data_IF_807712285434
#
_entry.id   IF_807712285434
#
_cell.length_a   1.000
_cell.length_b   1.000
_cell.length_c   1.000
_cell.angle_alpha   90.00
_cell.angle_beta   90.00
_cell.angle_gamma   90.00
#
_symmetry.space_group_name_H-M   'P 1'
#
loop_
_entity.id
_entity.type
_entity.pdbx_description
1 polymer ?
#
# COMPACT_ATOMS: atom_id res chain seq x y z
N UNK A 1 10.29 24.69 -3.16
CA UNK A 1 10.20 23.90 -2.10
C UNK A 1 8.88 23.56 -1.92
N UNK A 2 8.41 22.36 -2.44
CA UNK A 2 6.92 22.29 -2.58
C UNK A 2 6.04 22.61 -1.42
N UNK A 3 5.24 22.69 -1.01
CA UNK A 3 4.88 23.26 0.63
C UNK A 3 3.76 22.17 0.92
N UNK A 4 3.02 21.81 -0.45
CA UNK A 4 2.28 20.39 -0.15
C UNK A 4 3.10 19.41 0.66
N UNK A 5 3.99 19.30 0.42
CA UNK A 5 5.03 17.81 1.11
C UNK A 5 5.52 18.31 2.22
N UNK A 6 5.15 19.77 3.03
CA UNK A 6 5.86 20.14 4.22
C UNK A 6 4.71 19.72 5.28
N UNK A 7 3.26 19.72 4.54
CA UNK A 7 2.23 19.99 5.14
C UNK A 7 1.57 18.61 5.92
N UNK A 8 2.22 17.36 4.47
CA UNK A 8 2.13 15.47 4.46
C UNK A 8 2.85 15.72 5.09
N UNK A 9 4.63 15.78 5.34
CA UNK A 9 4.96 15.60 6.24
C UNK A 9 5.21 15.63 7.59
N UNK A 10 4.48 16.84 7.92
CA UNK A 10 4.22 17.56 9.43
C UNK A 10 3.27 16.34 9.71
N UNK A 11 1.94 16.40 9.23
CA UNK A 11 0.89 15.56 9.32
C UNK A 11 1.61 14.08 9.85
N UNK A 12 2.09 13.53 8.81
CA UNK A 12 2.64 12.01 8.94
C UNK A 12 3.26 11.99 10.55
N UNK A 13 4.31 13.25 10.64
CA UNK A 13 4.77 13.25 11.81
C UNK A 13 4.01 13.60 13.03
N UNK A 14 3.34 14.11 13.13
CA UNK A 14 2.34 14.30 14.43
C UNK A 14 1.83 12.76 14.76
N UNK A 15 1.43 12.08 13.57
CA UNK A 15 0.58 10.89 13.57
C UNK A 15 2.00 9.50 14.50
N UNK A 16 2.84 10.28 13.50
CA UNK A 16 4.14 9.14 14.08
C UNK A 16 4.47 9.63 15.70
N UNK A 17 4.54 10.58 16.23
CA UNK A 17 4.70 10.67 17.76
C UNK A 17 3.53 11.06 18.73
N UNK A 18 2.21 9.97 18.03
CA UNK A 18 1.32 9.77 18.60
C UNK A 18 0.53 11.47 19.40
N UNK A 19 0.95 12.47 18.62
CA UNK A 19 0.23 13.73 18.90
C UNK A 19 -1.13 13.23 18.19
N UNK A 20 -1.52 13.11 17.39
CA UNK A 20 -3.05 13.09 16.70
C UNK A 20 -3.05 11.37 16.27
N UNK A 21 -4.40 11.02 17.25
CA UNK A 21 -4.88 9.69 16.63
C UNK A 21 -4.97 9.44 15.33
N UNK A 22 -4.39 8.00 14.18
CA UNK A 22 -4.94 8.22 12.69
C UNK A 22 -5.97 6.58 12.94
N UNK A 23 -6.68 7.29 12.43
CA UNK A 23 -8.11 5.79 12.29
C UNK A 23 -7.96 5.43 10.66
N UNK A 24 -7.95 4.13 9.78
CA UNK A 24 -8.21 3.88 8.88
C UNK A 24 -9.84 3.81 8.52
N UNK A 25 -9.54 4.77 7.27
CA UNK A 25 -11.35 5.14 7.00
C UNK A 25 -12.50 4.13 6.49
N UNK A 26 -11.80 3.08 6.61
CA UNK A 26 -12.84 1.40 6.54
C UNK A 26 -13.20 1.68 7.89
N UNK A 27 -12.94 1.90 8.89
CA UNK A 27 -13.83 2.25 10.25
C UNK A 27 -15.11 2.55 10.54
N UNK A 28 -15.06 3.44 9.66
CA UNK A 28 -15.95 4.15 9.55
C UNK A 28 -17.13 3.39 8.69
N UNK A 29 -18.56 3.72 8.85
CA UNK A 29 -19.63 3.11 8.37
C UNK A 29 -20.94 3.54 8.08
N UNK A 30 -21.68 3.45 7.34
CA UNK A 30 -23.21 4.45 6.99
C UNK A 30 -22.83 6.20 7.42
N UNK A 31 -22.04 6.72 6.00
CA UNK A 31 -21.84 7.85 5.65
C UNK A 31 -23.34 7.94 5.27
N UNK A 32 -23.29 9.58 5.67
CA UNK A 32 -24.49 10.41 5.03
C UNK A 32 -24.28 11.41 5.38
N UNK A 33 -24.49 12.53 3.97
CA UNK A 33 -23.93 13.72 3.70
C UNK A 33 -24.96 14.77 4.93
N UNK A 34 -23.90 15.47 5.49
CA UNK A 34 -24.54 16.33 6.55
C UNK A 34 -24.73 17.62 5.92
N UNK A 35 -23.80 18.18 5.22
CA UNK A 35 -23.34 19.24 4.58
C UNK A 35 -22.42 19.52 4.20
N UNK A 36 -22.49 20.51 2.95
CA UNK A 36 -21.28 20.89 2.09
C UNK A 36 -20.92 22.50 2.05
N UNK A 37 -19.73 22.43 2.69
CA UNK A 37 -19.59 24.09 2.63
C UNK A 37 -18.49 24.49 1.38
N UNK A 38 -17.75 26.03 1.66
CA UNK A 38 -17.01 26.05 0.60
C UNK A 38 -16.04 25.36 0.40
N UNK A 39 -15.10 25.17 1.24
CA UNK A 39 -13.91 24.86 1.47
C UNK A 39 -13.95 23.11 2.28
N UNK A 40 -15.15 22.52 3.10
CA UNK A 40 -15.45 21.34 3.66
C UNK A 40 -16.77 20.65 2.99
N UNK A 41 -16.71 19.28 3.04
CA UNK A 41 -17.79 18.05 2.81
C UNK A 41 -17.86 17.64 4.32
N UNK A 42 -19.09 17.47 5.11
CA UNK A 42 -19.13 17.06 6.26
C UNK A 42 -20.48 16.12 6.16
N UNK A 43 -19.86 14.19 6.87
CA UNK A 43 -20.52 12.93 6.45
C UNK A 43 -20.72 12.63 8.02
N UNK A 44 -21.89 12.47 8.12
CA UNK A 44 -21.96 11.33 9.65
C UNK A 44 -21.32 10.45 9.21
N UNK A 45 -20.70 9.34 9.88
CA UNK A 45 -20.84 7.82 10.05
C UNK A 45 -20.98 7.46 11.68
N UNK A 46 -20.87 5.87 11.54
CA UNK A 46 -21.05 4.99 12.42
C UNK A 46 -19.40 4.71 12.58
N UNK A 47 -18.30 4.68 14.32
CA UNK A 47 -17.46 4.40 14.22
C UNK A 47 -17.61 3.43 15.48
N UNK A 48 -16.49 2.59 15.35
CA UNK A 48 -16.52 1.03 16.30
C UNK A 48 -17.43 1.12 17.62
N UNK A 49 -18.28 0.02 18.17
CA UNK A 49 -18.77 0.95 19.28
C UNK A 49 -20.08 1.36 19.13
N UNK A 50 -20.93 1.70 18.01
CA UNK A 50 -22.15 2.75 18.12
C UNK A 50 -21.54 4.04 18.43
N UNK A 51 -20.50 4.61 17.92
CA UNK A 51 -20.44 6.06 18.22
C UNK A 51 -20.63 6.95 17.14
N UNK A 52 -21.63 7.97 17.11
CA UNK A 52 -21.93 8.23 15.70
C UNK A 52 -20.66 10.11 15.73
N UNK A 53 -20.10 9.92 14.82
CA UNK A 53 -18.83 10.89 14.19
C UNK A 53 -18.89 11.75 13.22
N UNK A 54 -18.75 12.50 12.81
CA UNK A 54 -18.78 13.75 11.91
C UNK A 54 -17.17 13.66 10.63
N UNK A 55 -17.31 13.16 10.20
CA UNK A 55 -16.09 13.19 9.30
C UNK A 55 -15.98 14.66 8.27
N UNK A 56 -15.08 15.58 8.62
CA UNK A 56 -15.43 16.92 7.77
C UNK A 56 -13.97 16.53 7.25
N UNK A 57 -14.37 16.34 5.47
CA UNK A 57 -13.26 15.87 4.48
C UNK A 57 -12.98 17.58 4.06
N UNK A 58 -11.60 18.48 3.86
CA UNK A 58 -11.12 19.43 3.03
C UNK A 58 -11.09 18.74 1.68
N UNK A 59 -11.93 20.02 1.17
CA UNK A 59 -11.79 19.76 -0.61
C UNK A 59 -10.34 20.64 -0.75
N UNK A 60 -9.42 20.10 -1.00
CA UNK A 60 -8.23 20.76 -1.58
C UNK A 60 -8.01 20.20 -2.78
N UNK A 61 -8.28 21.40 -3.48
CA UNK A 61 -8.04 21.72 -5.18
C UNK A 61 -6.22 21.92 -5.25
N UNK A 62 -5.86 21.85 -6.51
CA UNK A 62 -4.33 21.30 -6.58
C UNK A 62 -3.89 22.55 -6.49
N UNK A 63 -4.20 23.47 -6.17
CA UNK A 63 -3.81 25.12 -5.77
C UNK A 63 -3.33 25.34 -4.42
N UNK A 64 -3.08 24.87 -3.45
CA UNK A 64 -2.49 25.22 -2.16
C UNK A 64 -2.22 26.58 -1.34
N UNK A 65 -3.52 27.51 -1.15
CA UNK A 65 -3.56 29.00 -0.77
C UNK A 65 -3.02 28.47 0.48
N UNK A 66 -1.89 29.23 0.79
CA UNK A 66 -1.13 29.03 2.70
C UNK A 66 -2.09 29.57 3.21
N UNK A 67 -3.07 30.11 3.27
CA UNK A 67 -4.45 30.69 4.20
C UNK A 67 -4.94 29.36 4.58
N UNK A 68 -5.11 28.13 3.50
CA UNK A 68 -6.34 27.57 3.52
C UNK A 68 -5.79 26.42 4.88
N UNK A 69 -4.37 26.25 4.28
CA UNK A 69 -3.78 25.04 5.83
C UNK A 69 -3.26 25.98 6.68
N UNK A 70 -2.98 26.61 7.21
CA UNK A 70 -3.62 27.45 7.97
C UNK A 70 -4.49 27.74 9.20
N UNK A 71 -5.68 28.05 8.16
CA UNK A 71 -6.86 27.74 8.65
C UNK A 71 -7.36 26.53 9.23
N UNK A 72 -6.83 25.30 8.81
CA UNK A 72 -7.17 23.79 9.18
C UNK A 72 -6.11 24.18 10.52
N UNK A 73 -4.78 24.17 10.16
CA UNK A 73 -4.05 24.06 12.15
C UNK A 73 -4.65 24.84 12.80
N UNK A 74 -5.57 25.69 12.59
CA UNK A 74 -5.89 26.51 13.65
C UNK A 74 -7.05 26.40 14.40
N UNK A 75 -8.20 25.60 13.41
CA UNK A 75 -9.04 25.24 13.97
C UNK A 75 -8.99 23.69 14.15
N UNK A 76 -7.75 22.98 13.80
CA UNK A 76 -7.06 22.03 14.75
C UNK A 76 -6.52 22.15 16.15
N UNK A 77 -6.08 23.32 16.28
CA UNK A 77 -5.43 23.70 17.41
C UNK A 77 -6.62 23.86 18.45
N UNK A 78 -7.76 24.96 17.50
CA UNK A 78 -8.81 25.45 18.76
C UNK A 78 -9.62 23.90 19.30
N UNK A 79 -9.95 23.00 18.43
CA UNK A 79 -10.32 21.84 18.81
C UNK A 79 -9.72 20.67 19.64
N UNK A 80 -8.63 20.99 19.73
CA UNK A 80 -7.54 20.20 20.96
C UNK A 80 -7.53 21.03 21.82
N UNK A 81 -7.95 22.65 22.04
CA UNK A 81 -7.87 23.57 23.39
C UNK A 81 -9.34 23.25 24.07
N UNK A 82 -10.35 22.67 23.35
CA UNK A 82 -11.90 22.83 24.10
C UNK A 82 -11.75 21.52 25.08
N UNK A 83 -12.43 21.77 25.99
CA UNK A 83 -11.58 20.39 27.16
C UNK A 83 -13.29 19.83 27.52
N UNK A 84 -13.10 19.31 27.64
CA UNK A 84 -13.87 17.94 27.28
C UNK A 84 -16.16 18.42 28.33
N UNK A 85 -16.47 18.27 27.07
CA UNK A 85 -17.97 18.64 27.71
C UNK A 85 -19.28 17.66 26.67
N UNK A 86 -19.97 16.95 27.09
CA UNK A 86 -20.44 15.89 26.48
C UNK A 86 -21.75 16.35 25.18
N UNK A 87 -21.60 18.07 25.35
CA UNK A 87 -22.49 19.07 24.60
C UNK A 87 -21.37 19.37 23.37
N UNK A 88 -20.45 19.22 23.09
CA UNK A 88 -19.15 20.25 22.32
C UNK A 88 -18.49 18.79 21.54
N UNK A 89 -18.24 18.52 20.48
CA UNK A 89 -17.91 17.88 19.16
C UNK A 89 -16.31 17.81 19.37
N UNK A 90 -15.80 16.89 20.04
CA UNK A 90 -14.58 16.23 20.01
C UNK A 90 -13.75 15.80 18.93
N UNK A 91 -12.44 16.55 18.74
CA UNK A 91 -11.64 15.56 17.07
C UNK A 91 -11.03 14.26 17.79
N UNK A 92 -11.07 13.27 17.31
CA UNK A 92 -10.95 12.41 17.68
C UNK A 92 -9.46 12.06 16.97
N UNK A 93 -9.58 11.93 15.67
CA UNK A 93 -8.46 12.01 15.18
C UNK A 93 -8.33 12.46 13.49
N UNK A 94 -7.65 11.72 12.70
CA UNK A 94 -7.33 11.99 11.53
C UNK A 94 -7.83 10.58 10.67
N UNK A 95 -7.92 10.69 9.52
CA UNK A 95 -8.47 9.40 8.57
C UNK A 95 -7.65 10.01 7.43
N UNK A 96 -7.82 8.91 6.38
CA UNK A 96 -7.53 9.41 4.89
C UNK A 96 -8.89 8.77 3.94
N UNK A 97 -9.47 9.76 3.61
CA UNK A 97 -10.55 9.33 2.41
C UNK A 97 -9.92 8.45 1.47
N UNK A 98 -10.40 7.58 1.41
CA UNK A 98 -10.23 6.42 -0.04
C UNK A 98 -10.84 7.26 -1.16
N UNK A 99 -10.39 8.04 -2.14
CA UNK A 99 -10.65 8.70 -3.29
C UNK A 99 -11.84 7.78 -3.76
N UNK A 100 -13.17 7.60 -4.24
CA UNK A 100 -13.99 7.37 -5.16
C UNK A 100 -13.88 6.65 -6.20
N UNK A 101 -12.80 6.48 -6.39
CA UNK A 101 -12.04 5.75 -7.66
C UNK A 101 -11.85 4.23 -7.28
N UNK A 102 -11.99 3.83 -5.83
CA UNK A 102 -11.39 2.33 -5.52
C UNK A 102 -12.54 2.12 -4.74
N UNK A 103 -13.86 2.10 -5.06
CA UNK A 103 -15.14 1.05 -4.80
C UNK A 103 -16.01 0.95 -5.90
N UNK A 104 -15.82 -0.28 -6.85
CA UNK A 104 -17.03 -0.93 -7.58
C UNK A 104 -16.96 -1.98 -7.60
N UNK A 105 -16.74 -3.28 -7.08
CA UNK A 105 -17.14 -5.17 -7.35
C UNK A 105 -16.11 -5.55 -8.27
N UNK A 106 -16.06 -6.91 -7.94
CA UNK A 106 -15.69 -7.70 -8.83
C UNK A 106 -13.88 -7.97 -9.30
N UNK A 107 -13.07 -8.90 -9.08
CA UNK A 107 -12.29 -9.42 -9.21
C UNK A 107 -11.61 -8.86 -10.45
N UNK A 108 -9.94 -8.93 -10.29
CA UNK A 108 -9.17 -8.22 -11.26
C UNK A 108 -9.10 -6.60 -12.47
N UNK A 109 -8.06 -6.18 -11.76
CA UNK A 109 -7.76 -5.07 -12.33
C UNK A 109 -7.94 -3.88 -12.01
N UNK A 110 -7.91 -3.02 -10.79
CA UNK A 110 -7.64 -1.73 -10.87
C UNK A 110 -6.14 -1.47 -9.79
N UNK A 111 -5.45 -1.52 -10.20
CA UNK A 111 -3.62 -0.60 -9.21
C UNK A 111 -3.31 0.37 -10.18
N UNK A 112 -3.86 1.20 -11.03
CA UNK A 112 -3.54 1.85 -12.37
C UNK A 112 -4.44 2.93 -12.31
N UNK A 113 -4.51 4.26 -10.94
CA UNK A 113 -4.58 5.39 -11.02
C UNK A 113 -3.14 5.83 -11.96
N UNK A 114 -2.72 5.38 -12.94
CA UNK A 114 -2.02 6.49 -13.97
C UNK A 114 -2.22 7.80 -14.51
N UNK A 115 -1.65 8.73 -13.68
CA UNK A 115 -0.72 9.87 -14.91
C UNK A 115 0.12 9.78 -15.67
N UNK A 116 -0.77 9.24 -17.03
CA UNK A 116 0.03 8.28 -18.20
C UNK A 116 0.97 9.79 -19.04
N UNK A 117 0.80 10.94 -18.66
CA UNK A 117 1.64 11.76 -18.96
C UNK A 117 3.47 12.09 -18.79
N UNK A 118 3.66 11.57 -17.93
CA UNK A 118 4.94 11.18 -17.49
C UNK A 118 6.00 9.99 -18.71
N UNK A 119 5.22 9.01 -18.27
CA UNK A 119 5.58 7.71 -18.95
C UNK A 119 5.97 7.33 -19.95
N UNK A 120 5.14 7.84 -20.76
CA UNK A 120 5.54 7.47 -22.64
C UNK A 120 7.06 7.85 -22.59
N UNK A 121 7.98 8.57 -21.88
CA UNK A 121 9.60 8.89 -22.02
C UNK A 121 10.42 7.74 -21.62
N UNK A 122 10.02 7.03 -20.88
CA UNK A 122 10.48 6.07 -20.15
C UNK A 122 10.46 4.41 -20.33
N UNK A 123 9.88 4.22 -21.47
CA UNK A 123 9.89 2.71 -21.96
C UNK A 123 10.08 2.35 -23.79
N UNK A 124 10.41 3.42 -24.00
CA UNK A 124 10.37 3.60 -25.83
C UNK A 124 11.29 2.79 -26.30
N UNK A 125 12.43 2.61 -25.77
CA UNK A 125 13.69 1.91 -26.12
C UNK A 125 13.86 0.68 -25.58
N UNK A 126 14.06 -0.24 -26.73
CA UNK A 126 14.26 -1.78 -26.44
C UNK A 126 15.46 -2.36 -25.30
N UNK A 127 16.64 -1.49 -25.74
CA UNK A 127 17.10 -1.74 -24.80
C UNK A 127 16.96 -1.59 -23.19
N UNK A 128 16.09 -0.63 -22.73
CA UNK A 128 16.55 -0.16 -21.30
C UNK A 128 14.95 -1.45 -20.77
N UNK A 129 14.23 -2.48 -21.79
CA UNK A 129 12.86 -3.17 -21.08
C UNK A 129 13.77 -4.71 -20.64
N UNK A 130 15.25 -4.87 -21.90
CA UNK A 130 15.90 -6.04 -21.67
C UNK A 130 16.60 -6.21 -20.14
N UNK A 131 17.03 -4.61 -20.32
CA UNK A 131 17.69 -4.07 -19.02
C UNK A 131 17.07 -4.77 -17.57
N UNK A 132 16.05 -3.89 -17.33
CA UNK A 132 14.93 -4.24 -16.64
C UNK A 132 14.37 -5.55 -16.53
N UNK A 133 14.27 -6.27 -17.34
CA UNK A 133 14.06 -8.08 -16.98
C UNK A 133 15.02 -8.14 -16.76
N UNK A 134 16.33 -8.27 -16.99
CA UNK A 134 17.49 -8.92 -16.47
C UNK A 134 17.76 -8.44 -14.98
N UNK A 135 17.58 -7.67 -14.60
CA UNK A 135 17.63 -6.75 -12.97
C UNK A 135 16.70 -7.59 -11.62
N UNK A 136 14.75 -7.75 -12.68
CA UNK A 136 14.14 -8.58 -12.07
C UNK A 136 14.54 -10.19 -12.41
N UNK A 137 15.09 -10.78 -13.06
CA UNK A 137 15.49 -12.22 -13.37
C UNK A 137 16.93 -11.94 -12.20
N UNK A 138 17.48 -11.18 -12.15
CA UNK A 138 18.56 -11.62 -10.52
C UNK A 138 17.84 -11.50 -9.86
N UNK A 139 16.59 -10.93 -9.18
CA UNK A 139 16.10 -11.00 -8.05
C UNK A 139 14.90 -12.22 -7.95
N UNK A 140 15.06 -13.22 -8.66
CA UNK A 140 14.63 -14.41 -8.77
C UNK A 140 15.65 -15.39 -8.68
N UNK A 141 17.14 -15.39 -9.09
CA UNK A 141 18.07 -15.72 -8.73
C UNK A 141 18.50 -15.70 -7.45
N UNK A 142 18.69 -14.87 -6.68
CA UNK A 142 19.05 -14.48 -5.71
C UNK A 142 18.28 -15.16 -4.34
N UNK A 143 16.79 -14.79 -4.82
CA UNK A 143 15.52 -15.53 -3.72
C UNK A 143 15.90 -16.94 -3.78
N UNK A 144 15.87 -17.89 -5.11
CA UNK A 144 16.24 -19.09 -5.39
C UNK A 144 17.31 -19.91 -4.77
N UNK A 145 18.70 -18.94 -5.00
CA UNK A 145 19.63 -19.30 -3.66
C UNK A 145 19.49 -19.22 -2.42
N UNK A 146 19.07 -17.79 -1.90
CA UNK A 146 18.17 -18.04 -0.48
C UNK A 146 17.81 -19.24 -0.20
N UNK A 147 16.67 -20.04 -1.01
CA UNK A 147 16.37 -20.76 -0.37
C UNK A 147 16.77 -21.91 -0.86
N UNK A 148 17.65 -22.01 -1.28
CA UNK A 148 18.63 -23.81 -1.54
C UNK A 148 19.78 -23.50 -0.48
N UNK A 149 20.35 -22.80 -0.53
CA UNK A 149 21.71 -22.52 0.67
C UNK A 149 21.28 -22.16 2.30
N UNK A 150 20.16 -21.59 2.43
CA UNK A 150 19.69 -20.77 3.57
C UNK A 150 21.01 -20.15 4.33
N UNK A 151 22.01 -19.80 3.55
CA UNK A 151 22.85 -19.29 4.98
C UNK A 151 22.24 -17.68 4.88
N UNK A 152 22.88 -16.95 5.94
CA UNK A 152 23.24 -15.67 5.80
C UNK A 152 23.77 -14.50 4.98
N UNK A 153 24.79 -14.84 4.26
CA UNK A 153 25.10 -14.15 3.07
C UNK A 153 24.19 -14.80 2.03
N UNK A 154 24.00 -15.60 1.20
CA UNK A 154 22.37 -15.64 0.73
C UNK A 154 21.38 -14.92 1.05
N UNK A 155 20.95 -14.57 2.36
CA UNK A 155 19.48 -13.64 3.36
C UNK A 155 20.52 -11.87 2.72
N UNK A 156 21.68 -12.02 2.50
CA UNK A 156 21.71 -10.54 2.52
C UNK A 156 21.87 -10.53 1.44
N UNK A 157 22.34 -11.20 0.29
CA UNK A 157 22.53 -10.70 -1.11
C UNK A 157 21.53 -10.71 -1.71
N UNK A 158 20.05 -11.25 -1.24
CA UNK A 158 18.61 -10.94 -1.10
C UNK A 158 18.12 -9.75 -0.90
N UNK A 159 18.44 -9.58 0.30
CA UNK A 159 18.10 -8.39 0.88
C UNK A 159 18.64 -6.71 0.42
N UNK A 160 19.76 -6.75 0.16
CA UNK A 160 20.78 -6.22 -0.45
C UNK A 160 20.80 -5.37 -1.95
N UNK A 161 19.95 -6.34 -3.34
CA UNK A 161 19.31 -6.30 -4.23
C UNK A 161 18.39 -4.97 -3.94
N UNK A 162 17.20 -5.08 -2.87
CA UNK A 162 15.93 -4.15 -2.79
C UNK A 162 17.02 -2.73 -2.55
N UNK A 163 18.00 -2.56 -1.77
CA UNK A 163 18.38 -1.69 -1.62
C UNK A 163 19.21 -0.72 -2.48
N UNK A 164 19.68 -1.69 -3.49
CA UNK A 164 20.31 -0.69 -4.53
C UNK A 164 19.56 -0.60 -5.47
N UNK A 165 18.18 -1.30 -5.62
CA UNK A 165 17.22 -0.70 -6.69
C UNK A 165 16.43 0.19 -6.14
N UNK A 166 16.30 0.57 -4.56
CA UNK A 166 15.05 1.44 -3.89
C UNK A 166 14.92 2.77 -5.02
N UNK A 167 15.73 3.42 -5.70
CA UNK A 167 15.89 4.49 -6.31
C UNK A 167 14.88 4.18 -7.54
N UNK A 168 14.68 3.41 -7.98
CA UNK A 168 14.11 2.72 -9.29
C UNK A 168 12.65 1.61 -8.84
N UNK A 169 12.65 1.87 -7.59
CA UNK A 169 11.31 0.80 -6.98
C UNK A 169 10.01 0.88 -7.79
N UNK A 170 10.14 2.13 -7.79
CA UNK A 170 8.66 2.22 -8.54
C UNK A 170 8.52 2.57 -10.14
N UNK A 171 9.47 2.82 -10.95
CA UNK A 171 9.92 2.02 -12.14
C UNK A 171 9.46 0.76 -12.68
N UNK A 172 10.12 -0.03 -11.23
CA UNK A 172 10.27 -1.35 -11.65
C UNK A 172 8.37 -2.33 -11.00
N UNK A 173 7.75 -1.65 -10.23
CA UNK A 173 6.96 -1.40 -9.57
C UNK A 173 5.87 -1.82 -10.94
N UNK A 174 5.87 -0.65 -11.67
CA UNK A 174 4.94 -0.02 -13.37
C UNK A 174 5.75 -0.66 -14.06
N UNK A 175 6.34 -1.02 -14.30
CA UNK A 175 6.99 -1.80 -15.38
C UNK A 175 6.33 -3.29 -15.25
N UNK A 176 6.37 -4.08 -13.91
CA UNK A 176 6.07 -5.37 -14.32
C UNK A 176 4.51 -5.12 -13.95
N UNK A 177 4.06 -4.07 -13.87
CA UNK A 177 1.94 -4.01 -13.89
C UNK A 177 2.06 -4.55 -15.36
N UNK A 178 2.87 -3.03 -16.35
CA UNK A 178 2.57 -3.09 -17.56
C UNK A 178 2.90 -4.43 -18.28
N UNK A 179 3.95 -4.97 -17.89
CA UNK A 179 4.58 -6.28 -18.61
C UNK A 179 4.63 -7.59 -18.11
N UNK A 180 3.32 -8.14 -17.79
CA UNK A 180 2.85 -9.46 -16.83
C UNK A 180 3.02 -10.66 -17.73
N UNK A 181 3.21 -10.78 -19.09
CA UNK A 181 3.54 -11.91 -19.63
C UNK A 181 4.66 -12.10 -20.42
N UNK A 182 5.66 -11.30 -20.10
CA UNK A 182 7.51 -11.10 -20.83
C UNK A 182 8.13 -11.59 -19.32
N UNK A 183 7.83 -11.62 -18.14
CA UNK A 183 8.38 -11.54 -17.00
C UNK A 183 8.32 -12.85 -16.35
N UNK A 184 9.28 -13.31 -16.01
CA UNK A 184 8.93 -14.75 -15.43
C UNK A 184 8.52 -14.86 -13.82
N UNK A 185 8.19 -15.69 -13.43
CA UNK A 185 7.63 -15.76 -11.88
C UNK A 185 6.90 -14.08 -11.55
N UNK A 186 6.36 -13.42 -12.58
CA UNK A 186 5.98 -12.53 -12.22
C UNK A 186 4.63 -12.32 -10.83
N UNK A 187 3.78 -12.83 -10.78
CA UNK A 187 3.04 -12.85 -9.46
C UNK A 187 4.09 -13.22 -8.56
N UNK A 188 4.98 -13.77 -8.29
CA UNK A 188 5.79 -13.71 -7.27
C UNK A 188 6.09 -12.67 -7.07
N UNK A 189 6.98 -11.86 -7.90
CA UNK A 189 7.57 -10.83 -8.01
C UNK A 189 6.69 -9.91 -7.05
N UNK A 190 5.86 -9.10 -7.77
CA UNK A 190 4.42 -8.39 -7.57
C UNK A 190 4.32 -8.66 -5.88
N UNK A 191 4.20 -9.94 -5.77
CA UNK A 191 3.44 -10.28 -4.45
C UNK A 191 5.02 -9.53 -3.44
N UNK A 192 6.18 -9.74 -3.79
CA UNK A 192 7.14 -9.44 -2.76
C UNK A 192 7.79 -7.82 -2.97
N UNK A 193 6.92 -7.50 -3.90
CA UNK A 193 6.84 -5.86 -4.06
C UNK A 193 6.01 -5.53 -2.94
N UNK A 194 4.45 -6.25 -2.98
CA UNK A 194 3.55 -5.39 -1.81
C UNK A 194 4.17 -5.93 -0.54
N UNK A 195 4.75 -7.29 -0.44
CA UNK A 195 5.23 -7.83 1.09
C UNK A 195 6.26 -6.66 1.88
N UNK A 196 7.29 -5.74 0.58
CA UNK A 196 8.28 -5.22 1.33
C UNK A 196 8.20 -3.48 0.87
N UNK A 197 6.82 -3.18 0.05
CA UNK A 197 6.37 -1.90 0.18
C UNK A 197 7.80 -1.11 -1.12
N UNK A 198 7.70 -2.02 -2.03
CA UNK A 198 9.11 -1.63 -3.33
C UNK A 198 8.27 -1.06 -4.47
N UNK A 199 8.32 0.61 -4.21
CA UNK A 199 7.40 1.17 -5.17
C UNK A 199 6.12 1.22 -5.33
N UNK A 200 5.55 0.61 -4.03
CA UNK A 200 3.82 0.42 -3.70
C UNK A 200 4.06 0.52 -2.01
N UNK A 201 2.95 1.09 -1.35
CA UNK A 201 2.56 1.03 -0.59
C UNK A 201 2.71 -0.52 0.18
N UNK A 202 3.08 -1.06 1.31
CA UNK A 202 3.23 -2.44 2.10
C UNK A 202 2.11 -3.04 1.99
N UNK A 203 1.88 -4.29 2.29
CA UNK A 203 0.32 -4.68 1.89
C UNK A 203 0.10 -6.53 2.15
N UNK A 204 0.17 -7.12 2.91
CA UNK A 204 -0.12 -8.21 3.48
C UNK A 204 -1.10 -9.34 2.70
N UNK A 205 -2.14 -8.39 2.55
CA UNK A 205 -3.13 -8.94 1.77
C UNK A 205 -3.37 -9.36 0.36
N UNK A 206 -2.58 -7.76 -0.07
CA UNK A 206 -2.29 -7.97 -1.51
C UNK A 206 -1.52 -9.19 -1.70
N UNK A 207 0.07 -8.96 -1.12
CA UNK A 207 1.03 -10.22 -1.02
C UNK A 207 -0.08 -11.47 -1.14
N UNK A 208 -0.45 -11.92 -0.18
CA UNK A 208 -1.32 -13.34 0.03
C UNK A 208 -2.16 -13.82 -1.47
N UNK A 209 -2.69 -12.52 -1.41
CA UNK A 209 -3.54 -12.45 -3.04
C UNK A 209 -2.64 -12.90 -4.57
N UNK A 210 -1.95 -12.28 -4.19
CA UNK A 210 -0.60 -12.32 -5.60
C UNK A 210 -0.04 -13.84 -5.61
N UNK A 211 0.09 -14.38 -4.14
CA UNK A 211 1.40 -16.05 -4.05
C UNK A 211 -0.24 -16.92 -4.63
N UNK A 212 -1.22 -16.87 -4.04
CA UNK A 212 -2.46 -17.62 -4.60
C UNK A 212 -2.70 -17.64 -6.24
N UNK A 213 -2.56 -16.45 -6.89
CA UNK A 213 -2.23 -16.44 -8.09
C UNK A 213 -1.08 -17.09 -8.55
N UNK A 214 -0.11 -16.59 -8.35
CA UNK A 214 1.15 -17.25 -9.19
C UNK A 214 1.25 -18.81 -8.76
N UNK A 215 0.53 -19.69 -7.48
CA UNK A 215 0.13 -20.41 -7.58
C UNK A 215 -0.94 -21.41 -9.14
N UNK A 216 -1.52 -20.56 -9.26
CA UNK A 216 -2.28 -21.30 -10.90
C UNK A 216 -1.63 -21.55 -11.88
N UNK A 217 -0.06 -21.10 -12.04
CA UNK A 217 0.44 -21.60 -12.80
C UNK A 217 1.50 -22.16 -12.29
N UNK A 218 1.38 -23.04 -11.38
CA UNK A 218 2.12 -24.10 -10.65
C UNK A 218 3.63 -23.57 -10.31
N UNK A 219 3.67 -22.44 -9.91
CA UNK A 219 5.23 -21.86 -9.58
C UNK A 219 5.41 -21.80 -8.00
N UNK A 220 6.79 -23.05 -8.40
CA UNK A 220 7.05 -23.40 -6.93
C UNK A 220 7.61 -22.62 -5.75
N UNK A 221 7.94 -21.11 -6.25
CA UNK A 221 8.17 -19.97 -5.62
C UNK A 221 6.74 -19.82 -5.07
N UNK A 222 5.92 -19.28 -5.59
CA UNK A 222 4.62 -18.78 -5.34
C UNK A 222 4.11 -19.93 -3.74
N UNK A 223 4.40 -21.44 -4.12
CA UNK A 223 3.54 -22.06 -3.00
C UNK A 223 4.15 -21.97 -2.39
N UNK A 224 6.12 -21.75 -2.18
CA UNK A 224 6.81 -21.61 -1.02
C UNK A 224 6.14 -20.59 -0.07
N UNK A 225 5.98 -19.50 -0.94
CA UNK A 225 5.84 -18.60 -0.06
C UNK A 225 4.18 -18.22 0.40
N UNK A 226 3.44 -18.85 -0.24
CA UNK A 226 2.42 -19.15 0.04
C UNK A 226 2.02 -20.48 1.34
N UNK A 227 2.51 -20.91 1.23
CA UNK A 227 2.85 -21.79 2.93
C UNK A 227 3.11 -20.78 3.99
N UNK A 228 4.65 -19.98 3.73
CA UNK A 228 5.01 -19.07 4.54
C UNK A 228 3.43 -18.12 5.17
N UNK A 229 2.81 -17.07 4.11
CA UNK A 229 1.71 -16.89 4.69
C UNK A 229 0.27 -17.19 5.73
N UNK A 230 -0.11 -19.24 5.55
CA UNK A 230 -0.38 -19.48 6.31
C UNK A 230 -0.11 -20.06 7.15
N UNK A 231 1.49 -20.35 7.28
CA UNK A 231 1.85 -20.44 8.42
C UNK A 231 2.31 -19.26 9.95
N UNK A 232 2.38 -18.46 9.45
CA UNK A 232 2.83 -17.34 9.87
C UNK A 232 1.56 -16.10 9.87
N UNK A 233 0.85 -16.11 9.35
CA UNK A 233 -0.88 -15.56 9.22
C UNK A 233 -0.22 -14.11 8.27
N UNK A 234 -0.03 -14.02 7.49
CA UNK A 234 0.41 -13.19 6.68
C UNK A 234 -0.46 -13.39 5.36
N UNK A 235 -1.32 -12.01 6.12
CA UNK A 235 -2.83 -11.52 5.02
C UNK A 235 -4.01 -12.50 4.94
N UNK A 236 -3.43 -13.81 5.80
CA UNK A 236 -4.59 -14.21 6.13
C UNK A 236 -4.48 -15.23 7.47
N UNK A 237 -5.52 -15.90 7.49
CA UNK A 237 -5.48 -16.24 9.38
C UNK A 237 -4.33 -17.89 9.16
N UNK A 238 -3.78 -18.13 10.27
CA UNK A 238 -2.94 -18.99 10.33
C UNK A 238 -3.92 -20.57 10.32
N UNK A 239 -2.81 -21.14 9.08
CA UNK A 239 -3.74 -22.29 9.12
C UNK A 239 -2.15 -23.47 8.62
N UNK A 240 -1.58 -24.30 9.64
CA UNK A 240 -1.12 -25.24 9.79
C UNK A 240 -0.50 -26.32 8.55
N UNK A 241 -1.69 -27.13 8.18
CA UNK A 241 -2.19 -28.05 7.96
C UNK A 241 -2.05 -27.27 6.29
N UNK A 242 -2.94 -26.27 5.31
CA UNK A 242 -2.66 -26.09 4.73
C UNK A 242 -1.22 -25.61 4.58
N UNK A 243 -0.55 -24.76 5.81
CA UNK A 243 0.57 -24.50 4.98
C UNK A 243 1.99 -26.13 4.67
N UNK A 244 1.54 -26.64 5.15
CA UNK A 244 2.45 -28.42 5.11
C UNK A 244 2.01 -28.81 3.64
N UNK A 245 0.84 -28.53 2.93
CA UNK A 245 0.05 -29.31 1.96
C UNK A 245 1.31 -27.92 1.02
N UNK A 246 1.23 -26.96 0.74
CA UNK A 246 1.69 -25.80 -0.11
C UNK A 246 2.84 -25.88 0.08
N UNK A 247 3.65 -26.48 1.27
CA UNK A 247 5.30 -26.63 1.24
C UNK A 247 5.53 -27.73 0.61
N UNK A 248 4.89 -29.13 0.52
CA UNK A 248 4.80 -30.23 -0.21
C UNK A 248 5.11 -30.34 -1.55
N UNK A 249 3.89 -29.47 -2.16
CA UNK A 249 3.75 -28.63 -3.36
C UNK A 249 4.96 -27.88 -4.19
N UNK A 250 5.50 -27.11 -3.48
CA UNK A 250 6.44 -26.52 -3.73
C UNK A 250 7.67 -27.18 -4.16
N UNK A 251 7.94 -27.96 -3.58
CA UNK A 251 9.26 -29.31 -3.49
C UNK A 251 9.03 -30.53 -4.43
N UNK A 252 7.80 -30.82 -5.12
CA UNK A 252 7.63 -31.71 -5.84
C UNK A 252 8.54 -31.57 -7.65
N UNK A 253 9.00 -32.10 -7.83
CA UNK A 253 10.46 -32.39 -9.09
C UNK A 253 9.39 -32.29 -10.34
#
# INVERSE_FOLDING_TARGET
>A
MNQNTDFQEWMEMCVKLNHINSFEYNEFTEHQLVGEGRFACVKSAMMNCDVKVALKSLKVDVVLEKDIIEKFVNELKLLRKVDFHPNINRFLGVTKEISSDDETSSDEENDISFDNSDIDSLTSDSDDKENMINILNDLVQLYSNKCKLGSSESDRNYENWFDYNMSNSRKFFIFLKKNTEIVEHHEFILGKFYQRGFGVKQNNAKYFKWMERGTRKDDKLAYFELSKCYFFGKGVNKDNGKAYELYNRSNRA
#
